data_IF_040935171607
#
_entry.id   IF_040935171607
#
_cell.length_a   1.000
_cell.length_b   1.000
_cell.length_c   1.000
_cell.angle_alpha   90.00
_cell.angle_beta   90.00
_cell.angle_gamma   90.00
#
_symmetry.space_group_name_H-M   'P 1'
#
loop_
_entity.id
_entity.type
_entity.pdbx_description
1 polymer ?
#
# COMPACT_ATOMS: atom_id res chain seq x y z
N UNK A 1 5.38 -21.70 23.54
CA UNK A 1 5.12 -21.93 22.06
C UNK A 1 4.63 -20.19 21.55
N UNK A 2 5.12 -19.90 20.39
CA UNK A 2 4.46 -18.98 19.54
C UNK A 2 2.97 -18.94 19.22
N UNK A 3 2.43 -18.05 19.11
CA UNK A 3 1.20 -18.40 17.68
C UNK A 3 1.64 -18.64 16.79
N UNK A 4 0.89 -19.16 15.48
CA UNK A 4 1.52 -20.09 14.42
C UNK A 4 1.21 -18.29 13.24
N UNK A 5 2.47 -17.86 12.96
CA UNK A 5 2.03 -16.52 12.46
C UNK A 5 2.55 -16.96 10.82
N UNK A 6 1.70 -15.96 10.15
CA UNK A 6 1.62 -15.69 8.57
C UNK A 6 3.05 -16.04 8.04
N UNK A 7 3.26 -16.35 6.77
CA UNK A 7 4.95 -16.24 6.49
C UNK A 7 5.26 -14.95 5.86
N UNK A 8 6.45 -14.85 6.05
CA UNK A 8 6.93 -13.29 5.24
C UNK A 8 6.09 -13.10 3.87
N UNK A 9 6.01 -11.70 4.05
CA UNK A 9 5.50 -11.77 2.64
C UNK A 9 6.67 -10.89 1.51
N UNK A 10 7.22 -10.64 0.64
CA UNK A 10 7.75 -9.39 0.37
C UNK A 10 6.70 -8.52 -0.78
N UNK A 11 6.77 -7.27 -0.10
CA UNK A 11 5.69 -6.62 -0.64
C UNK A 11 5.69 -6.24 -2.03
N UNK A 12 4.42 -6.09 -2.77
CA UNK A 12 4.66 -5.91 -3.98
C UNK A 12 5.35 -4.53 -4.50
N UNK A 13 5.61 -3.95 -5.32
CA UNK A 13 5.73 -2.47 -5.98
C UNK A 13 4.79 -2.16 -6.11
N UNK A 14 3.52 -2.32 -7.46
CA UNK A 14 2.18 -1.93 -6.90
C UNK A 14 1.27 -1.44 -5.95
N UNK A 15 0.65 -0.66 -5.81
CA UNK A 15 0.23 0.22 -4.76
C UNK A 15 -1.33 -0.70 -4.32
N UNK A 16 -1.84 -0.85 -5.85
CA UNK A 16 -3.30 -1.83 -5.30
C UNK A 16 -2.74 -3.15 -5.44
N UNK A 17 -2.26 -4.15 -5.52
CA UNK A 17 -1.68 -5.20 -5.53
C UNK A 17 -1.26 -5.24 -3.98
N UNK A 18 -0.02 -4.27 -3.70
CA UNK A 18 0.30 -4.68 -2.48
C UNK A 18 -1.01 -3.92 -1.08
N UNK A 19 -1.76 -3.46 -0.94
CA UNK A 19 -3.17 -3.11 -0.31
C UNK A 19 -3.69 -4.52 0.21
N UNK A 20 -3.75 -5.16 -1.43
CA UNK A 20 -4.56 -6.61 -1.11
C UNK A 20 -3.60 -7.61 -0.76
N UNK A 21 -2.50 -7.63 -0.65
CA UNK A 21 -1.96 -8.24 -0.48
C UNK A 21 -1.47 -8.09 1.61
N UNK A 22 -1.31 -7.15 1.60
CA UNK A 22 -1.28 -6.74 2.72
C UNK A 22 -2.30 -7.21 3.76
N UNK A 23 -3.92 -6.53 3.27
CA UNK A 23 -5.17 -6.98 3.98
C UNK A 23 -5.07 -8.42 3.94
N UNK A 24 -4.86 -9.27 2.81
CA UNK A 24 -5.05 -10.99 3.20
C UNK A 24 -4.29 -11.27 4.14
N UNK A 25 -2.65 -10.55 4.68
CA UNK A 25 -1.74 -10.59 5.57
C UNK A 25 -2.27 -10.82 7.23
N UNK A 26 -2.97 -9.38 7.00
CA UNK A 26 -3.34 -8.89 8.44
C UNK A 26 -4.27 -9.82 8.92
N UNK A 27 -5.58 -9.86 7.88
CA UNK A 27 -6.77 -11.09 8.07
C UNK A 27 -5.94 -12.21 8.55
N UNK A 28 -5.23 -12.75 8.39
CA UNK A 28 -4.88 -13.95 8.65
C UNK A 28 -3.75 -13.89 10.11
N UNK A 29 -3.12 -12.80 10.02
CA UNK A 29 -2.56 -12.21 11.37
C UNK A 29 -3.43 -12.23 12.21
N UNK A 30 -4.83 -11.44 12.44
CA UNK A 30 -5.73 -11.26 13.00
C UNK A 30 -6.22 -12.59 13.79
N UNK A 31 -6.69 -13.63 12.86
CA UNK A 31 -7.15 -14.66 13.10
C UNK A 31 -6.49 -15.49 13.65
N UNK A 32 -4.79 -15.77 13.62
CA UNK A 32 -4.02 -15.95 14.43
C UNK A 32 -3.82 -15.82 15.71
N UNK A 33 -3.97 -14.31 16.08
CA UNK A 33 -4.31 -14.06 17.41
C UNK A 33 -5.18 -14.23 17.89
N UNK A 34 -6.49 -14.14 17.75
CA UNK A 34 -7.59 -14.85 17.72
C UNK A 34 -7.83 -16.05 18.34
N UNK A 35 -7.49 -17.19 17.19
CA UNK A 35 -7.67 -18.63 17.47
C UNK A 35 -5.80 -18.89 18.66
N UNK A 36 -5.03 -18.10 19.15
CA UNK A 36 -4.20 -18.17 19.39
C UNK A 36 -3.96 -18.29 20.70
N UNK A 37 -5.08 -18.43 21.96
CA UNK A 37 -5.27 -18.63 23.35
C UNK A 37 -4.24 -18.19 23.97
N UNK A 38 -4.48 -16.82 23.85
CA UNK A 38 -3.20 -15.82 24.66
C UNK A 38 -1.83 -15.97 24.70
N UNK A 39 -1.63 -16.73 23.45
CA UNK A 39 0.35 -17.59 23.47
C UNK A 39 0.87 -16.05 22.94
N UNK A 40 2.00 -15.63 22.77
CA UNK A 40 2.82 -14.42 22.71
C UNK A 40 2.66 -14.62 20.56
N UNK A 41 2.43 -13.03 20.46
CA UNK A 41 3.23 -13.08 18.97
C UNK A 41 4.43 -12.90 18.44
N UNK A 42 4.16 -13.17 17.63
CA UNK A 42 5.71 -13.44 17.09
C UNK A 42 6.31 -12.01 16.41
N UNK A 43 7.30 -11.53 17.35
CA UNK A 43 7.72 -10.25 16.96
C UNK A 43 8.35 -9.50 15.68
N UNK A 44 8.64 -10.44 15.03
CA UNK A 44 9.22 -10.43 13.65
C UNK A 44 8.10 -10.13 12.50
N UNK A 45 6.90 -11.03 12.74
CA UNK A 45 5.45 -11.09 12.06
C UNK A 45 5.15 -9.35 12.85
N UNK A 46 4.83 -9.34 13.50
CA UNK A 46 4.42 -7.94 13.43
C UNK A 46 5.77 -6.84 12.90
N UNK A 47 6.62 -6.98 12.53
CA UNK A 47 7.84 -5.88 11.91
C UNK A 47 7.12 -6.07 10.75
N UNK A 48 7.09 -7.29 10.36
CA UNK A 48 6.94 -7.27 8.56
C UNK A 48 5.57 -6.75 8.44
N UNK A 49 4.27 -6.62 8.82
CA UNK A 49 3.49 -5.88 8.80
C UNK A 49 3.32 -4.47 8.85
N UNK A 50 4.11 -3.70 10.22
CA UNK A 50 4.67 -2.62 10.25
C UNK A 50 5.08 -1.95 9.06
N UNK A 51 6.22 -2.30 8.36
CA UNK A 51 6.96 -1.98 6.94
C UNK A 51 6.05 -2.27 6.24
N UNK A 52 5.02 -3.54 5.99
CA UNK A 52 4.29 -3.23 4.62
C UNK A 52 3.35 -2.14 4.54
N UNK A 53 2.80 -1.81 5.91
CA UNK A 53 2.19 -0.60 5.94
C UNK A 53 2.60 0.60 5.94
N UNK A 54 3.56 0.58 6.42
CA UNK A 54 4.43 2.23 6.04
C UNK A 54 4.73 1.87 4.56
N UNK A 55 5.33 1.40 4.11
CA UNK A 55 5.46 0.89 2.68
C UNK A 55 4.70 1.65 1.95
N UNK A 56 3.18 0.92 2.33
CA UNK A 56 2.16 1.00 1.34
C UNK A 56 1.27 2.71 1.57
N UNK A 57 1.79 3.48 2.72
CA UNK A 57 1.99 5.02 2.62
C UNK A 57 2.03 5.38 1.72
N UNK A 58 3.72 5.30 2.18
CA UNK A 58 4.95 5.96 0.87
C UNK A 58 4.15 5.80 -0.47
N UNK A 59 3.81 4.91 -0.59
CA UNK A 59 3.47 4.34 -2.31
C UNK A 59 2.77 5.41 -2.92
N UNK A 60 1.21 5.73 -1.56
CA UNK A 60 0.26 6.21 -2.05
C UNK A 60 -0.01 7.49 -2.04
N UNK A 61 1.12 8.41 -1.10
CA UNK A 61 1.67 9.73 -0.73
C UNK A 61 2.24 10.21 -2.44
N UNK A 62 3.14 9.12 -2.97
CA UNK A 62 3.96 9.12 -3.80
C UNK A 62 2.95 8.86 -5.54
N UNK A 63 1.93 8.47 -5.24
CA UNK A 63 0.85 8.29 -6.47
C UNK A 63 0.65 10.09 -6.54
N UNK A 64 0.86 10.52 -7.97
CA UNK A 64 0.66 11.97 -8.19
C UNK A 64 -0.96 12.12 -8.12
N UNK A 65 -1.50 13.29 -7.80
CA UNK A 65 -2.80 13.59 -7.57
C UNK A 65 -3.02 13.76 -9.55
N UNK A 66 -3.91 12.81 -9.71
CA UNK A 66 -4.11 12.43 -10.97
C UNK A 66 -5.20 13.80 -11.60
N UNK A 67 -6.28 13.96 -10.80
CA UNK A 67 -6.76 15.45 -10.69
C UNK A 67 -5.77 16.66 -10.99
N UNK A 68 -4.69 16.89 -10.38
CA UNK A 68 -3.82 17.89 -10.47
C UNK A 68 -2.72 17.25 -12.27
N UNK A 69 -2.89 16.45 -12.43
CA UNK A 69 -2.31 15.61 -14.00
C UNK A 69 -2.90 15.74 -15.17
N UNK A 70 -4.15 16.01 -14.90
CA UNK A 70 -4.83 16.08 -15.99
C UNK A 70 -5.69 17.64 -16.15
N UNK A 71 -5.48 18.54 -15.26
CA UNK A 71 -5.71 19.85 -15.35
C UNK A 71 -4.22 20.64 -15.90
N UNK A 72 -2.97 20.00 -15.56
CA UNK A 72 -2.07 20.50 -16.02
C UNK A 72 -1.40 20.24 -17.37
N UNK A 73 -1.73 18.66 -17.69
CA UNK A 73 -2.46 18.33 -19.19
C UNK A 73 -3.27 19.00 -20.27
N UNK A 74 -4.32 19.27 -19.50
CA UNK A 74 -5.25 20.58 -20.91
C UNK A 74 -5.11 21.77 -20.49
N UNK A 75 -4.45 21.94 -19.77
CA UNK A 75 -4.05 23.67 -19.41
C UNK A 75 -2.78 23.98 -20.70
N UNK A 76 -1.91 22.28 -20.54
CA UNK A 76 -0.88 22.80 -21.85
C UNK A 76 -1.53 22.28 -22.82
N UNK A 77 -2.52 22.04 -23.10
CA UNK A 77 -3.25 21.65 -24.42
C UNK A 77 -4.33 22.96 -24.94
N UNK A 78 -4.69 23.45 -23.99
CA UNK A 78 -4.91 25.20 -24.46
C UNK A 78 -4.11 26.23 -24.99
N UNK A 79 -3.32 26.09 -23.90
CA UNK A 79 -1.69 26.87 -24.34
C UNK A 79 -1.33 26.79 -25.91
N UNK A 80 -0.92 25.73 -26.15
CA UNK A 80 -0.84 25.04 -27.72
C UNK A 80 -1.87 25.43 -28.92
N UNK A 81 -2.91 25.45 -28.41
CA UNK A 81 -4.21 25.67 -29.21
C UNK A 81 -3.99 27.52 -28.98
N UNK A 82 -3.71 28.15 -28.49
CA UNK A 82 -3.94 29.21 -27.99
C UNK A 82 -3.07 29.79 -29.37
N UNK A 83 -1.51 29.46 -29.45
CA UNK A 83 -0.33 29.76 -29.78
C UNK A 83 -0.52 29.30 -31.17
N UNK A 84 -1.16 28.44 -31.56
CA UNK A 84 -1.52 27.90 -32.42
C UNK A 84 -2.40 28.63 -33.66
N UNK A 85 -3.09 29.35 -33.27
CA UNK A 85 -4.13 30.45 -33.50
C UNK A 85 -3.78 31.67 -33.85
N UNK A 86 -2.59 32.28 -33.51
CA UNK A 86 -1.69 33.55 -33.70
C UNK A 86 -0.80 33.28 -34.83
#
# INVERSE_FOLDING_TARGET
>A
MATPWPQDEIWPTNYREHATNLSKYLQKALSAIDNGDGLPVASRGVRVALIGALTLIVKMQSTPDLGHVYEAVKNGQAEIKTAAEI
#
